data_IF_509376850688
#
_entry.id   IF_509376850688
#
_cell.length_a   1.000
_cell.length_b   1.000
_cell.length_c   1.000
_cell.angle_alpha   90.00
_cell.angle_beta   90.00
_cell.angle_gamma   90.00
#
_symmetry.space_group_name_H-M   'P 1'
#
loop_
_entity.id
_entity.type
_entity.pdbx_description
1 polymer ?
#
# COMPACT_ATOMS: atom_id res chain seq x y z
N UNK A 1 33.70 -2.94 -18.98
CA UNK A 1 33.42 -2.29 -17.54
C UNK A 1 31.93 -1.74 -18.01
N UNK A 2 30.87 -2.70 -17.85
CA UNK A 2 29.70 -2.72 -17.91
C UNK A 2 28.85 -1.96 -16.59
N UNK A 3 28.68 -0.57 -16.94
CA UNK A 3 27.66 -0.01 -16.37
C UNK A 3 26.40 -0.18 -15.38
N UNK A 4 25.65 -0.84 -14.60
CA UNK A 4 24.78 -1.23 -14.23
C UNK A 4 24.15 0.11 -13.16
N UNK A 5 23.79 0.82 -14.24
CA UNK A 5 22.74 1.54 -13.45
C UNK A 5 21.41 0.72 -13.29
N UNK A 6 21.22 0.66 -11.81
CA UNK A 6 19.89 -0.05 -11.28
C UNK A 6 18.92 0.81 -10.86
N UNK A 7 17.81 0.96 -11.78
CA UNK A 7 17.00 2.36 -11.57
C UNK A 7 16.12 1.85 -10.13
N UNK A 8 16.44 2.37 -9.57
CA UNK A 8 16.13 2.69 -7.90
C UNK A 8 14.76 3.32 -8.21
N UNK A 9 13.54 3.08 -7.99
CA UNK A 9 12.04 3.11 -8.05
C UNK A 9 11.77 3.74 -6.78
N UNK A 10 11.71 5.08 -6.61
CA UNK A 10 11.25 5.53 -4.98
C UNK A 10 10.12 4.72 -4.53
N UNK A 11 9.97 3.62 -4.17
CA UNK A 11 9.04 3.10 -3.41
C UNK A 11 9.03 3.45 -1.71
N UNK A 12 7.73 3.79 -1.48
CA UNK A 12 7.46 4.29 -0.07
C UNK A 12 7.83 3.30 0.67
N UNK A 13 9.42 3.76 1.53
CA UNK A 13 9.68 3.04 2.62
C UNK A 13 9.49 3.46 3.86
N UNK A 14 8.04 2.70 4.29
CA UNK A 14 7.76 2.70 5.81
C UNK A 14 8.24 2.03 6.26
N UNK A 15 9.28 2.54 7.74
CA UNK A 15 10.30 1.86 8.46
C UNK A 15 9.43 1.07 9.03
N UNK A 16 9.05 -0.35 9.03
CA UNK A 16 9.00 -1.39 9.73
C UNK A 16 10.06 -1.46 10.38
N UNK A 17 10.18 -1.93 11.67
CA UNK A 17 10.67 -2.61 12.70
C UNK A 17 11.65 -4.22 12.16
N UNK A 18 12.52 -4.38 11.97
CA UNK A 18 12.66 -6.08 11.71
C UNK A 18 13.29 -6.52 13.18
N UNK A 19 12.49 -7.37 13.52
CA UNK A 19 12.31 -7.47 15.49
C UNK A 19 13.37 -8.63 15.83
N UNK A 20 14.48 -8.46 16.28
CA UNK A 20 15.33 -9.98 17.05
C UNK A 20 14.65 -10.11 17.78
N UNK A 21 13.50 -11.70 18.04
CA UNK A 21 13.29 -11.78 19.49
C UNK A 21 13.02 -13.62 19.42
N UNK A 22 13.23 -14.04 20.31
CA UNK A 22 13.26 -14.94 21.14
C UNK A 22 12.62 -16.44 20.68
N UNK A 23 11.33 -15.67 19.91
CA UNK A 23 10.02 -16.18 19.78
C UNK A 23 9.59 -16.42 17.97
N UNK A 24 10.07 -17.08 17.34
CA UNK A 24 10.14 -17.63 15.98
C UNK A 24 8.59 -17.27 15.38
N UNK A 25 7.61 -17.52 16.19
CA UNK A 25 6.41 -17.44 15.42
C UNK A 25 5.92 -16.52 15.82
N UNK A 26 5.90 -15.55 16.77
CA UNK A 26 5.71 -14.14 17.21
C UNK A 26 6.25 -13.64 15.97
N UNK A 27 7.41 -13.54 15.87
CA UNK A 27 8.26 -12.65 14.41
C UNK A 27 7.69 -12.59 13.44
N UNK A 28 7.20 -14.21 13.14
CA UNK A 28 6.87 -14.73 11.51
C UNK A 28 5.32 -14.16 11.44
N UNK A 29 4.50 -13.81 12.39
CA UNK A 29 3.17 -13.46 12.63
C UNK A 29 2.98 -11.85 12.55
N UNK A 30 4.46 -11.19 12.91
CA UNK A 30 4.08 -9.70 12.61
C UNK A 30 4.57 -9.14 11.73
N UNK A 31 5.65 -10.19 10.84
CA UNK A 31 6.11 -10.33 9.25
C UNK A 31 4.95 -9.72 8.85
N UNK A 32 3.98 -11.31 9.06
CA UNK A 32 2.98 -12.01 7.98
C UNK A 32 1.61 -10.18 8.02
N UNK A 33 1.53 -9.68 9.33
CA UNK A 33 0.95 -8.53 9.15
C UNK A 33 1.53 -7.12 8.63
N UNK A 34 2.81 -7.07 8.64
CA UNK A 34 3.32 -6.14 7.74
C UNK A 34 3.20 -6.25 6.26
N UNK A 35 3.15 -7.10 5.73
CA UNK A 35 3.37 -7.56 4.23
C UNK A 35 1.90 -7.60 4.17
N UNK A 36 0.77 -7.71 5.20
CA UNK A 36 -1.12 -7.39 4.63
C UNK A 36 -1.14 -6.14 4.63
N UNK A 37 -0.70 -5.29 5.45
CA UNK A 37 -0.75 -3.74 5.36
C UNK A 37 0.06 -2.99 4.22
N UNK A 38 1.08 -3.76 3.73
CA UNK A 38 2.00 -3.84 2.59
C UNK A 38 1.43 -3.76 1.36
N UNK A 39 0.45 -4.75 0.96
CA UNK A 39 0.06 -5.27 0.04
C UNK A 39 -1.23 -4.59 -0.02
N UNK A 40 -2.27 -4.11 0.62
CA UNK A 40 -3.07 -2.95 1.02
C UNK A 40 -2.72 -1.92 0.32
N UNK A 41 -1.62 -1.23 0.55
CA UNK A 41 -1.11 -0.03 0.20
C UNK A 41 -0.55 -0.13 -0.95
N UNK A 42 -0.26 -1.31 -1.48
CA UNK A 42 0.17 -1.19 -3.49
C UNK A 42 -1.42 -1.47 -3.81
N UNK A 43 -2.26 -2.12 -3.84
CA UNK A 43 -3.52 -2.20 -4.06
C UNK A 43 -4.01 -0.81 -4.10
N UNK A 44 -4.23 -0.24 -3.10
CA UNK A 44 -4.70 1.38 -3.31
C UNK A 44 -3.92 2.14 -4.53
N UNK A 45 -2.49 2.28 -4.43
CA UNK A 45 -1.59 2.90 -5.34
C UNK A 45 -1.71 2.17 -6.54
N UNK A 46 -1.94 1.54 -6.82
CA UNK A 46 -2.60 0.40 -7.91
C UNK A 46 -3.52 1.35 -9.05
N UNK A 47 -4.69 0.54 -7.97
CA UNK A 47 -6.01 1.22 -8.17
C UNK A 47 -5.96 2.83 -8.85
N UNK A 48 -5.84 3.55 -7.64
CA UNK A 48 -5.47 4.98 -8.12
C UNK A 48 -4.37 5.46 -9.28
N UNK A 49 -3.60 4.83 -9.02
CA UNK A 49 -2.46 5.18 -10.52
C UNK A 49 -3.31 4.82 -11.53
N UNK A 50 -4.41 3.63 -11.83
CA UNK A 50 -5.08 3.23 -13.03
C UNK A 50 -6.38 3.89 -13.36
N UNK A 51 -6.60 4.85 -12.11
CA UNK A 51 -8.24 5.38 -12.53
C UNK A 51 -8.15 6.71 -13.38
N UNK A 52 -7.46 7.32 -13.85
CA UNK A 52 -6.86 8.20 -14.80
C UNK A 52 -6.19 7.50 -16.01
N UNK A 53 -5.86 6.57 -16.32
CA UNK A 53 -5.67 5.98 -17.30
C UNK A 53 -6.71 5.75 -18.36
N UNK A 54 -6.68 6.41 -19.94
CA UNK A 54 -7.59 6.52 -20.74
C UNK A 54 -7.68 4.74 -21.34
N UNK A 55 -6.65 4.15 -21.21
CA UNK A 55 -6.86 2.47 -22.07
C UNK A 55 -5.94 1.77 -20.77
N UNK A 56 -6.49 0.55 -20.64
CA UNK A 56 -5.76 -0.34 -19.33
C UNK A 56 -5.90 -1.48 -20.54
N UNK A 57 -4.18 -2.13 -20.42
CA UNK A 57 -4.08 -3.62 -20.76
C UNK A 57 -5.22 -4.67 -20.33
N UNK A 58 -5.40 -5.69 -21.06
CA UNK A 58 -5.95 -6.83 -20.35
C UNK A 58 -5.30 -7.26 -18.91
N UNK A 59 -4.03 -7.29 -18.87
CA UNK A 59 -3.29 -7.66 -17.59
C UNK A 59 -3.63 -7.02 -16.35
N UNK A 60 -3.99 -5.36 -17.05
CA UNK A 60 -3.86 -4.45 -15.72
C UNK A 60 -5.41 -4.92 -15.47
N UNK A 61 -6.52 -4.88 -16.76
CA UNK A 61 -7.75 -5.02 -16.29
C UNK A 61 -7.90 -6.01 -14.76
N UNK A 62 -7.80 -7.36 -15.34
CA UNK A 62 -7.27 -8.35 -15.01
C UNK A 62 -6.89 -8.30 -12.99
N UNK A 63 -6.30 -7.28 -12.97
CA UNK A 63 -5.17 -7.17 -11.74
C UNK A 63 -6.31 -6.22 -10.96
N UNK A 64 -7.05 -5.13 -11.59
CA UNK A 64 -7.74 -4.26 -11.15
C UNK A 64 -9.27 -4.97 -10.51
N UNK A 65 -8.77 -6.28 -11.51
CA UNK A 65 -10.58 -6.51 -10.82
C UNK A 65 -10.12 -7.81 -10.16
N UNK A 66 -9.13 -8.15 -9.64
CA UNK A 66 -9.08 -8.92 -8.67
C UNK A 66 -9.16 -8.11 -7.30
N UNK A 67 -7.87 -7.31 -7.19
CA UNK A 67 -8.10 -6.15 -6.56
C UNK A 67 -9.53 -5.63 -5.61
N UNK A 68 -10.49 -5.36 -6.48
CA UNK A 68 -11.99 -5.07 -5.96
C UNK A 68 -13.05 -6.41 -6.07
N UNK A 69 -12.13 -7.83 -6.36
CA UNK A 69 -13.14 -9.15 -6.19
C UNK A 69 -13.84 -9.13 -5.18
N UNK A 70 -13.59 -8.25 -4.20
CA UNK A 70 -14.36 -8.96 -2.78
C UNK A 70 -14.65 -7.80 -1.95
N UNK A 71 -13.98 -6.66 -2.19
CA UNK A 71 -13.83 -5.60 -1.71
C UNK A 71 -13.24 -4.19 -2.12
N UNK A 72 -13.68 -2.74 -1.67
CA UNK A 72 -12.52 -1.88 -2.04
C UNK A 72 -10.95 -2.03 -1.17
N UNK A 73 -9.97 -1.60 -1.60
CA UNK A 73 -8.97 -1.60 -0.62
C UNK A 73 -8.79 -1.00 0.18
N UNK A 74 -9.79 0.32 0.46
CA UNK A 74 -9.32 1.62 1.16
C UNK A 74 -10.29 0.93 2.51
N UNK A 75 -11.03 0.05 2.18
CA UNK A 75 -12.25 -0.49 3.58
C UNK A 75 -11.49 -1.65 4.34
N UNK A 76 -10.80 -1.89 3.85
CA UNK A 76 -9.24 -2.74 4.83
C UNK A 76 -8.97 -1.20 5.95
N UNK A 77 -8.26 -0.40 5.61
CA UNK A 77 -7.42 0.81 6.54
C UNK A 77 -8.76 1.72 7.36
N UNK A 78 -10.11 1.33 6.70
CA UNK A 78 -11.20 1.65 7.84
C UNK A 78 -12.02 0.68 8.67
N UNK A 79 -11.47 -0.55 8.17
CA UNK A 79 -11.95 -1.40 9.20
C UNK A 79 -11.33 -1.19 10.75
N UNK A 80 -12.31 -1.88 11.78
CA UNK A 80 -11.66 -2.09 12.75
C UNK A 80 -10.32 -3.05 13.04
N UNK A 81 -10.58 -4.13 12.35
CA UNK A 81 -8.97 -5.13 12.14
C UNK A 81 -7.73 -4.39 11.47
N UNK A 82 -8.00 -3.24 10.82
CA UNK A 82 -6.49 -2.91 10.79
C UNK A 82 -6.25 -1.95 12.05
N UNK A 83 -6.94 -1.16 12.57
CA UNK A 83 -6.65 -1.03 13.82
C UNK A 83 -5.88 -1.67 14.93
N UNK A 84 -7.07 -2.21 15.15
CA UNK A 84 -6.11 -4.04 15.53
C UNK A 84 -4.99 -5.02 15.61
N UNK A 85 -4.36 -4.43 14.08
CA UNK A 85 -3.01 -5.09 13.31
C UNK A 85 -2.16 -4.45 14.00
N UNK A 86 -2.77 -2.85 13.81
CA UNK A 86 -1.67 -1.32 13.94
C UNK A 86 -1.39 -1.78 15.19
N UNK A 87 -1.98 -1.76 16.37
CA UNK A 87 -1.79 -1.95 17.50
C UNK A 87 -0.79 -3.26 17.72
N UNK A 88 -0.69 -4.35 17.46
CA UNK A 88 -0.24 -5.28 17.55
C UNK A 88 1.15 -5.24 17.20
N UNK A 89 1.16 -4.65 15.87
CA UNK A 89 2.89 -3.99 15.46
C UNK A 89 3.23 -2.72 16.26
N UNK A 90 3.05 -2.26 17.23
CA UNK A 90 3.09 -1.09 17.46
C UNK A 90 2.85 0.31 16.17
N UNK A 91 2.42 0.15 15.53
CA UNK A 91 2.06 1.45 14.74
C UNK A 91 0.88 2.38 14.62
N UNK A 92 1.08 3.79 14.14
CA UNK A 92 0.21 4.50 14.27
C UNK A 92 -1.35 4.22 13.03
N UNK A 93 -2.00 4.10 13.65
CA UNK A 93 -3.38 3.82 12.21
C UNK A 93 -3.65 4.96 11.53
N UNK A 94 -3.68 6.05 12.34
CA UNK A 94 -3.78 7.35 11.45
C UNK A 94 -2.49 8.10 10.76
N UNK A 95 -1.32 7.58 11.27
CA UNK A 95 -0.11 7.51 10.27
C UNK A 95 -0.44 7.01 8.77
N UNK A 96 -0.76 5.88 9.15
CA UNK A 96 -0.39 5.11 7.91
C UNK A 96 -1.64 5.55 6.90
N UNK A 97 -2.87 5.78 7.58
CA UNK A 97 -4.03 6.35 6.48
C UNK A 97 -3.57 7.64 5.74
N UNK A 98 -2.67 8.55 6.99
CA UNK A 98 -2.30 9.76 6.48
C UNK A 98 -1.43 9.49 5.18
N UNK A 99 -0.46 8.33 5.33
CA UNK A 99 0.15 8.25 4.36
C UNK A 99 -0.04 7.39 3.22
N UNK A 100 -0.84 7.31 3.37
CA UNK A 100 -1.85 6.27 1.84
C UNK A 100 -2.53 7.41 1.54
N UNK A 101 -3.18 8.10 1.88
CA UNK A 101 -4.92 8.87 1.74
C UNK A 101 -3.97 9.76 0.77
N UNK A 102 -3.79 11.06 1.78
CA UNK A 102 -2.78 12.43 1.81
C UNK A 102 -2.30 12.25 0.32
N UNK A 103 -1.37 11.48 0.08
CA UNK A 103 -0.53 11.13 -1.05
C UNK A 103 -1.19 11.02 -2.48
N UNK A 104 -2.85 10.74 -2.31
CA UNK A 104 -3.32 10.15 -3.59
C UNK A 104 -4.62 11.56 -3.87
N UNK A 105 -4.96 12.39 -2.82
CA UNK A 105 -5.87 13.58 -2.95
C UNK A 105 -4.74 14.49 -3.58
N UNK A 106 -3.53 14.50 -3.40
CA UNK A 106 -2.53 15.64 -3.90
C UNK A 106 -2.60 15.16 -5.54
N UNK A 107 -2.82 13.82 -5.85
CA UNK A 107 -2.45 13.40 -7.08
C UNK A 107 -3.88 13.75 -8.42
N UNK A 108 -5.17 13.65 -7.70
CA UNK A 108 -5.87 14.23 -8.29
C UNK A 108 -6.46 15.79 -8.45
N UNK A 109 -6.26 16.65 -7.25
CA UNK A 109 -6.33 18.10 -7.49
C UNK A 109 -5.20 18.53 -8.22
N UNK A 110 -3.86 17.88 -8.52
CA UNK A 110 -3.08 18.22 -9.70
C UNK A 110 -3.32 17.99 -11.03
N UNK A 111 -4.45 17.08 -11.19
CA UNK A 111 -4.77 16.89 -12.54
C UNK A 111 -5.93 17.32 -13.53
N UNK A 112 -6.44 18.27 -12.47
CA UNK A 112 -7.53 19.00 -13.42
C UNK A 112 -7.41 20.16 -12.45
N UNK A 113 -6.41 21.65 -13.28
CA UNK A 113 -6.44 22.57 -12.74
C UNK A 113 -7.97 23.18 -13.07
N UNK A 114 -8.34 23.84 -12.41
CA UNK A 114 -10.01 24.62 -11.89
C UNK A 114 -9.54 25.68 -13.06
N UNK A 115 -9.62 25.23 -14.17
CA UNK A 115 -9.35 26.36 -15.62
C UNK A 115 -10.33 27.79 -15.05
#
# INVERSE_FOLDING_TARGET
>A
MADNSSGVVPGTVVPFKLFDGKDKDNEACRSLWVAVIQKAIKDVAYSSQKRGQRALTASEREKLHRIYELEAPENFFNSPWFEEICLFLDLSPSGIRVAVFDRYELSDAQRHPLI
#
